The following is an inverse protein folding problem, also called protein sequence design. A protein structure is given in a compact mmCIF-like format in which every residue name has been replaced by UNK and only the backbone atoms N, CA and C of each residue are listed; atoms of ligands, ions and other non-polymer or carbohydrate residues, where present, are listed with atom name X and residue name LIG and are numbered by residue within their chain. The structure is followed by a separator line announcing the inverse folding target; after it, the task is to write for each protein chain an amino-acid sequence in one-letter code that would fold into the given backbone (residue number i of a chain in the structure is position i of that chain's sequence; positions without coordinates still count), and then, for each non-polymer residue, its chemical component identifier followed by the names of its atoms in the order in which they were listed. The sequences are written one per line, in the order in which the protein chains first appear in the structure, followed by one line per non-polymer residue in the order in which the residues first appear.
data_IF_643272157612
#
_entry.id   IF_643272157612
#
_cell.length_a   1.000
_cell.length_b   1.000
_cell.length_c   1.000
_cell.angle_alpha   90.00
_cell.angle_beta   90.00
_cell.angle_gamma   90.00
#
_symmetry.space_group_name_H-M   'P 1'
#
loop_
_entity.id
_entity.type
_entity.pdbx_description
1 polymer ?
#
# COMPACT_ATOMS: atom_id res chain seq x y z
N UNK A 1 -2.17 16.98 -0.68
CA UNK A 1 -1.39 15.83 -0.84
C UNK A 1 -0.50 15.08 0.36
N UNK A 2 -0.93 13.60 0.48
CA UNK A 2 -0.51 13.33 1.28
C UNK A 2 0.83 12.01 0.77
N UNK A 3 2.10 12.89 1.52
CA UNK A 3 3.61 11.82 1.50
C UNK A 3 3.57 10.59 2.38
N UNK A 4 4.16 9.87 2.25
CA UNK A 4 4.72 8.97 3.19
C UNK A 4 5.61 8.31 2.76
N UNK A 5 6.50 7.94 4.38
CA UNK A 5 8.23 7.82 4.09
C UNK A 5 7.71 5.82 3.92
N UNK A 6 8.59 5.15 2.88
CA UNK A 6 8.88 3.72 3.41
C UNK A 6 9.38 3.77 4.65
N UNK A 7 9.13 2.93 4.98
CA UNK A 7 9.35 2.29 6.88
C UNK A 7 10.14 0.83 6.53
N UNK A 8 11.20 0.91 7.13
CA UNK A 8 12.10 -0.28 6.71
C UNK A 8 12.06 -0.92 8.41
N UNK A 9 11.92 -2.19 8.67
CA UNK A 9 11.88 -2.81 9.41
C UNK A 9 13.09 -3.63 10.27
N UNK A 10 13.64 -3.78 11.30
CA UNK A 10 14.33 -5.13 11.18
C UNK A 10 13.63 -6.38 10.57
N UNK A 11 15.52 -7.03 9.87
CA UNK A 11 15.20 -7.98 8.88
C UNK A 11 14.85 -7.82 7.60
N UNK A 12 15.19 -6.63 7.07
CA UNK A 12 14.66 -6.41 5.84
C UNK A 12 13.52 -6.31 5.23
N UNK A 13 12.38 -5.85 5.81
CA UNK A 13 11.07 -6.04 5.63
C UNK A 13 11.13 -4.44 5.66
N UNK A 14 10.05 -4.27 4.59
CA UNK A 14 9.33 -2.53 4.44
C UNK A 14 8.00 -2.86 4.58
N UNK A 15 7.53 -1.21 5.00
CA UNK A 15 5.94 -1.42 4.86
C UNK A 15 5.95 0.00 4.73
N UNK A 16 4.54 -0.02 3.67
CA UNK A 16 4.15 1.37 3.35
C UNK A 16 2.76 1.23 4.28
N UNK A 17 2.56 2.48 5.09
CA UNK A 17 1.39 2.31 5.53
C UNK A 17 0.03 3.19 5.20
N UNK A 18 -0.49 2.75 4.44
CA UNK A 18 -1.72 3.38 3.67
C UNK A 18 -2.83 4.12 4.61
N UNK A 19 -3.14 5.17 4.59
CA UNK A 19 -4.47 5.96 5.02
C UNK A 19 -5.73 5.64 4.92
N UNK A 20 -6.01 5.26 6.43
CA UNK A 20 -7.41 4.92 6.99
C UNK A 20 -8.67 5.59 5.59
N UNK A 21 -8.56 6.76 5.16
CA UNK A 21 -9.55 7.63 4.41
C UNK A 21 -9.34 6.22 3.23
N UNK A 22 -8.39 5.88 2.20
CA UNK A 22 -7.75 5.21 1.35
C UNK A 22 -8.22 3.94 1.76
N UNK A 23 -8.32 2.88 2.90
CA UNK A 23 -8.60 1.82 3.07
C UNK A 23 -10.47 1.85 2.78
N UNK A 24 -10.56 2.81 3.86
CA UNK A 24 -12.22 3.12 3.51
C UNK A 24 -12.90 3.47 2.13
N UNK A 25 -12.78 4.00 1.08
CA UNK A 25 -12.83 4.51 0.01
C UNK A 25 -12.97 3.18 -0.82
N UNK A 26 -12.08 2.04 -0.70
CA UNK A 26 -11.71 0.59 -1.37
C UNK A 26 -12.05 -0.03 -0.74
N UNK A 27 -13.02 -0.04 0.41
CA UNK A 27 -13.88 -0.50 1.05
C UNK A 27 -12.87 -1.80 1.57
N UNK A 28 -11.71 -1.41 1.71
CA UNK A 28 -10.41 -2.84 2.13
C UNK A 28 -10.86 -3.07 3.66
N UNK A 29 -10.97 -4.62 4.48
CA UNK A 29 -10.86 -4.67 5.46
C UNK A 29 -9.62 -5.36 5.87
N UNK A 30 -9.13 -6.08 7.28
CA UNK A 30 -8.46 -6.45 7.83
C UNK A 30 -8.41 -7.93 7.28
N UNK A 31 -7.40 -8.28 6.61
CA UNK A 31 -7.17 -10.12 6.06
C UNK A 31 -7.46 -9.89 4.31
N UNK A 32 -7.91 -8.68 3.80
CA UNK A 32 -8.08 -8.89 2.31
C UNK A 32 -6.71 -8.67 1.86
N UNK A 33 -6.53 -9.91 0.95
CA UNK A 33 -5.54 -9.76 0.18
C UNK A 33 -5.36 -8.43 -0.95
N UNK A 34 -4.19 -7.72 -0.97
CA UNK A 34 -3.88 -7.16 -1.86
C UNK A 34 -2.59 -7.19 -2.88
N UNK A 35 -3.12 -7.45 -3.81
CA UNK A 35 -2.04 -7.40 -5.23
C UNK A 35 -1.10 -6.29 -5.41
N UNK A 36 0.10 -6.07 -5.34
CA UNK A 36 0.80 -5.19 -5.62
C UNK A 36 1.22 -5.21 -6.90
N UNK A 37 0.86 -4.60 -8.22
CA UNK A 37 1.66 -4.56 -9.13
C UNK A 37 2.66 -3.55 -9.90
N UNK A 38 3.65 -3.39 -10.55
CA UNK A 38 4.10 -2.42 -11.39
C UNK A 38 3.16 -2.09 -12.90
N UNK A 39 3.01 -0.87 -13.22
CA UNK A 39 2.10 -0.76 -14.18
C UNK A 39 3.24 -0.21 -15.36
N UNK A 40 3.18 0.32 -16.61
CA UNK A 40 3.67 0.02 -17.72
C UNK A 40 4.05 1.87 -17.62
N UNK A 41 3.87 2.74 -17.01
CA UNK A 41 4.41 3.38 -16.46
C UNK A 41 5.37 3.95 -15.15
N UNK A 42 5.94 2.19 -14.50
CA UNK A 42 6.29 1.96 -13.22
C UNK A 42 5.72 2.58 -11.86
N UNK A 43 4.79 2.91 -12.08
CA UNK A 43 3.91 3.31 -10.56
C UNK A 43 3.72 1.75 -10.07
N UNK A 44 3.12 1.49 -9.05
CA UNK A 44 2.71 0.80 -7.59
C UNK A 44 1.41 0.61 -8.49
N UNK A 45 0.55 0.32 -8.42
CA UNK A 45 -0.93 -0.21 -8.06
C UNK A 45 -1.13 -1.19 -7.25
N UNK A 46 -1.97 -0.40 -6.28
CA UNK A 46 -2.76 -1.49 -5.57
C UNK A 46 -3.99 -1.72 -5.48
N UNK A 47 -4.10 -3.43 -6.07
CA UNK A 47 -5.52 -3.99 -6.38
C UNK A 47 -6.01 -5.01 -5.52
N UNK A 48 -7.17 -5.14 -4.79
CA UNK A 48 -7.77 -6.04 -4.31
C UNK A 48 -8.39 -6.93 -5.53
#
# INVERSE_FOLDING_TARGET
MLKRKLQQMKQGQYFLTIPSQIVRLKQWNKQDEILFEIDVKGNIVLRK
#
